data_IF_513898655536
#
_entry.id   IF_513898655536
#
_cell.length_a   1.000
_cell.length_b   1.000
_cell.length_c   1.000
_cell.angle_alpha   90.00
_cell.angle_beta   90.00
_cell.angle_gamma   90.00
#
_symmetry.space_group_name_H-M   'P 1'
#
loop_
_entity.id
_entity.type
_entity.pdbx_description
1 polymer ?
#
# COMPACT_ATOMS: atom_id res chain seq x y z
N UNK A 1 -12.43 -16.85 4.87
CA UNK A 1 -11.27 -15.91 4.91
C UNK A 1 -11.22 -14.17 4.87
N UNK A 2 -9.72 -14.09 5.71
CA UNK A 2 -9.88 -12.55 5.71
C UNK A 2 -10.20 -12.02 4.13
N UNK A 3 -10.63 -10.52 4.33
CA UNK A 3 -10.79 -9.67 3.01
C UNK A 3 -10.07 -8.28 3.20
N UNK A 4 -9.40 -7.87 2.08
CA UNK A 4 -8.72 -6.96 2.07
C UNK A 4 -9.75 -5.89 1.31
N UNK A 5 -9.43 -4.80 2.15
CA UNK A 5 -10.21 -3.54 1.96
C UNK A 5 -9.03 -2.04 1.75
N UNK A 6 -9.70 -1.30 0.85
CA UNK A 6 -9.15 0.05 0.38
C UNK A 6 -10.36 0.96 0.91
N UNK A 7 -10.21 1.49 2.17
CA UNK A 7 -10.69 2.95 2.29
C UNK A 7 -10.10 3.97 1.69
N UNK A 8 -11.26 4.88 0.87
CA UNK A 8 -10.52 5.70 0.17
C UNK A 8 -11.41 7.03 0.58
N UNK A 9 -10.53 8.32 0.81
CA UNK A 9 -11.40 8.97 1.13
C UNK A 9 -11.81 10.08 -0.36
N UNK A 10 -12.69 11.32 -0.81
CA UNK A 10 -13.58 11.70 -2.06
C UNK A 10 -12.55 12.72 -2.14
N UNK A 11 -13.18 13.19 -1.62
CA UNK A 11 -12.82 14.50 -2.30
C UNK A 11 -10.93 14.89 -2.07
N UNK A 12 -10.38 15.34 -3.05
CA UNK A 12 -8.64 15.60 -3.03
C UNK A 12 -8.19 14.03 -3.19
N UNK A 13 -9.07 13.09 -3.18
CA UNK A 13 -8.16 12.00 -3.49
C UNK A 13 -8.72 11.21 -4.85
N UNK A 14 -10.14 11.49 -4.77
CA UNK A 14 -11.18 10.48 -6.22
C UNK A 14 -10.93 11.43 -6.44
N UNK A 15 -11.78 12.50 -6.18
CA UNK A 15 -11.90 13.96 -7.06
C UNK A 15 -11.56 15.06 -6.53
N UNK A 16 -12.18 15.77 -7.88
CA UNK A 16 -11.27 17.44 -7.47
C UNK A 16 -11.94 17.47 -6.12
N UNK A 17 -11.59 18.31 -5.61
CA UNK A 17 -12.15 19.41 -4.52
C UNK A 17 -11.64 20.26 -4.79
N UNK A 18 -12.60 21.29 -4.89
CA UNK A 18 -12.57 23.15 -4.98
C UNK A 18 -11.93 23.73 -3.50
N UNK A 19 -11.24 24.54 -3.97
CA UNK A 19 -10.69 25.31 -2.83
C UNK A 19 -11.16 27.00 -2.42
N UNK A 20 -12.32 26.96 -2.97
CA UNK A 20 -13.00 27.92 -2.32
C UNK A 20 -13.90 27.65 -1.86
N UNK A 21 -14.88 26.81 -2.04
CA UNK A 21 -15.94 26.13 -1.12
C UNK A 21 -15.76 24.29 -0.17
N UNK A 22 -14.55 24.13 -0.54
CA UNK A 22 -14.50 22.74 -0.44
C UNK A 22 -15.57 21.46 -0.73
N UNK A 23 -16.29 21.77 -1.08
CA UNK A 23 -17.51 21.14 -1.50
C UNK A 23 -18.13 20.70 -2.85
N UNK A 24 -18.45 19.32 -3.47
CA UNK A 24 -18.63 19.23 -4.70
C UNK A 24 -20.09 19.40 -4.84
N UNK A 25 -20.81 20.64 -4.63
CA UNK A 25 -22.49 20.70 -4.55
C UNK A 25 -23.06 20.61 -6.18
N UNK A 26 -22.27 20.32 -7.27
CA UNK A 26 -22.60 20.65 -8.53
C UNK A 26 -21.81 19.29 -9.66
N UNK A 27 -22.60 18.96 -10.28
CA UNK A 27 -21.71 18.21 -11.65
C UNK A 27 -21.23 19.08 -12.60
N UNK A 28 -21.26 20.13 -12.35
CA UNK A 28 -19.92 20.98 -13.19
C UNK A 28 -18.45 21.39 -12.30
N UNK A 29 -18.95 21.13 -11.00
CA UNK A 29 -17.76 21.30 -10.05
C UNK A 29 -16.86 19.36 -9.71
N UNK A 30 -18.19 18.25 -10.38
CA UNK A 30 -17.69 17.07 -10.02
C UNK A 30 -16.43 16.44 -11.13
N UNK A 31 -15.32 16.63 -11.41
CA UNK A 31 -14.14 16.52 -11.97
C UNK A 31 -13.24 15.26 -11.23
N UNK A 32 -13.40 13.84 -11.49
CA UNK A 32 -12.38 12.69 -11.24
C UNK A 32 -10.81 13.03 -11.29
N UNK A 33 -10.25 12.89 -10.53
CA UNK A 33 -8.83 12.86 -10.45
C UNK A 33 -7.73 11.63 -11.74
N UNK A 34 -6.86 12.48 -12.40
CA UNK A 34 -6.35 11.80 -12.87
C UNK A 34 -5.94 10.23 -12.77
N UNK A 35 -5.73 9.13 -12.81
CA UNK A 35 -5.33 8.01 -12.40
C UNK A 35 -6.45 7.38 -11.56
N UNK A 36 -7.58 8.10 -11.19
CA UNK A 36 -8.23 7.10 -10.14
C UNK A 36 -9.34 6.26 -10.85
N UNK A 37 -9.80 6.24 -11.64
CA UNK A 37 -10.37 4.77 -12.57
C UNK A 37 -9.37 3.59 -12.38
N UNK A 38 -8.07 3.97 -12.94
CA UNK A 38 -7.46 3.34 -13.31
C UNK A 38 -7.02 2.70 -12.14
N UNK A 39 -6.72 3.42 -11.21
CA UNK A 39 -5.81 2.67 -9.68
C UNK A 39 -6.94 2.14 -9.29
N UNK A 40 -8.26 2.24 -9.04
CA UNK A 40 -9.70 1.20 -8.58
C UNK A 40 -9.73 0.74 -8.99
N UNK A 41 -9.74 0.23 -10.41
CA UNK A 41 -9.37 -1.01 -11.44
C UNK A 41 -8.21 -1.95 -10.84
N UNK A 42 -7.23 -1.06 -10.65
CA UNK A 42 -5.81 -2.19 -10.36
C UNK A 42 -6.38 -3.18 -8.88
N UNK A 43 -6.68 -1.95 -8.15
CA UNK A 43 -6.97 -2.42 -6.47
C UNK A 43 -7.81 -3.22 -6.62
N UNK A 44 -9.31 -3.44 -7.37
CA UNK A 44 -10.13 -4.80 -7.56
C UNK A 44 -9.95 -6.45 -8.18
N UNK A 45 -8.69 -5.61 -9.30
CA UNK A 45 -7.75 -7.43 -9.72
C UNK A 45 -6.76 -7.51 -8.67
N UNK A 46 -6.50 -6.73 -8.00
CA UNK A 46 -5.45 -7.00 -6.68
C UNK A 46 -6.46 -7.50 -5.70
N UNK A 47 -7.26 -7.97 -5.83
CA UNK A 47 -8.57 -8.85 -4.73
C UNK A 47 -9.27 -7.83 -3.58
N UNK A 48 -8.67 -6.21 -3.67
CA UNK A 48 -9.37 -5.32 -2.70
C UNK A 48 -10.74 -5.25 -2.96
N UNK A 49 -12.12 -4.92 -1.51
CA UNK A 49 -12.83 -4.37 -1.81
C UNK A 49 -12.78 -3.18 -1.37
N UNK A 50 -13.60 -2.27 -2.24
CA UNK A 50 -13.67 -0.88 -2.29
C UNK A 50 -14.45 0.10 -1.14
N UNK A 51 -14.45 0.52 -0.20
CA UNK A 51 -14.90 1.12 1.17
C UNK A 51 -14.66 2.65 0.56
N UNK A 52 -15.94 3.60 0.21
CA UNK A 52 -15.44 5.48 0.54
C UNK A 52 -15.78 5.39 1.66
N UNK A 53 -14.80 6.56 2.53
CA UNK A 53 -14.88 7.14 3.44
C UNK A 53 -15.15 8.57 3.94
N UNK A 54 -15.94 9.86 3.45
CA UNK A 54 -15.92 10.67 3.42
C UNK A 54 -16.42 11.52 4.34
N UNK A 55 -16.04 12.84 4.88
CA UNK A 55 -16.55 13.77 5.88
C UNK A 55 -17.23 15.43 4.85
N UNK A 56 -18.32 15.31 4.86
CA UNK A 56 -18.87 16.31 3.99
C UNK A 56 -20.03 17.27 5.01
N UNK A 57 -18.71 18.34 5.04
CA UNK A 57 -19.13 19.03 6.25
C UNK A 57 -21.12 19.92 5.90
N UNK A 58 -21.92 20.09 6.81
CA UNK A 58 -23.20 20.90 6.36
C UNK A 58 -23.80 20.62 5.83
N UNK A 59 -23.94 18.76 4.99
CA UNK A 59 -24.86 17.81 4.15
C UNK A 59 -26.04 18.07 4.73
N UNK A 60 -27.17 18.46 4.38
CA UNK A 60 -28.81 18.72 4.95
C UNK A 60 -28.87 19.83 5.87
N UNK A 61 -27.88 20.44 5.57
CA UNK A 61 -28.09 22.29 6.03
C UNK A 61 -28.77 23.20 5.16
N UNK A 62 -29.13 24.11 5.29
CA UNK A 62 -29.38 25.46 4.35
C UNK A 62 -28.72 25.70 3.27
N UNK A 63 -27.53 25.64 3.96
CA UNK A 63 -26.00 26.16 3.19
C UNK A 63 -25.39 25.10 2.48
N UNK A 64 -25.82 23.51 2.50
CA UNK A 64 -25.49 22.74 1.75
C UNK A 64 -26.52 21.56 1.47
N UNK A 65 -28.03 21.90 0.65
CA UNK A 65 -28.96 20.80 0.93
C UNK A 65 -28.67 19.11 0.65
N UNK A 66 -29.29 18.39 0.81
CA UNK A 66 -28.81 17.01 0.68
C UNK A 66 -28.92 16.76 -1.00
N UNK A 67 -29.78 17.31 -1.54
CA UNK A 67 -30.67 17.30 -3.41
C UNK A 67 -28.90 17.20 -4.15
N UNK A 68 -28.14 19.02 -3.31
CA UNK A 68 -26.75 19.49 -4.01
C UNK A 68 -25.65 18.44 -3.62
N UNK A 69 -25.60 17.51 -2.78
CA UNK A 69 -24.45 16.03 -2.54
C UNK A 69 -24.99 15.11 -3.47
N UNK A 70 -26.14 15.04 -3.67
CA UNK A 70 -26.87 13.47 -4.04
C UNK A 70 -26.74 13.79 -5.52
N UNK A 71 -27.27 14.68 -6.51
CA UNK A 71 -26.73 14.74 -7.70
C UNK A 71 -25.14 14.73 -8.24
N UNK A 72 -24.44 15.08 -7.88
CA UNK A 72 -23.02 15.20 -8.25
C UNK A 72 -22.39 13.56 -7.52
N UNK A 73 -23.43 12.74 -6.31
CA UNK A 73 -22.38 12.00 -5.63
C UNK A 73 -23.48 10.55 -6.36
N UNK A 74 -24.00 10.81 -7.06
CA UNK A 74 -25.12 9.95 -7.97
C UNK A 74 -24.43 9.43 -9.16
N UNK A 75 -24.15 10.28 -9.61
CA UNK A 75 -23.37 11.18 -11.22
C UNK A 75 -21.74 10.81 -11.13
N UNK A 76 -20.86 10.51 -9.86
CA UNK A 76 -20.17 10.16 -9.79
C UNK A 76 -19.63 8.30 -9.79
N UNK A 77 -20.87 7.66 -8.95
CA UNK A 77 -21.03 6.64 -8.66
C UNK A 77 -21.09 5.92 -10.23
N UNK A 78 -22.15 6.32 -11.14
CA UNK A 78 -22.55 6.11 -12.21
C UNK A 78 -21.39 5.69 -12.89
N UNK A 79 -20.10 6.89 -13.21
CA UNK A 79 -19.40 7.01 -13.69
C UNK A 79 -18.49 5.44 -13.48
N UNK A 80 -18.19 5.54 -12.00
CA UNK A 80 -17.25 4.37 -11.55
C UNK A 80 -18.15 2.97 -11.98
N UNK A 81 -19.57 2.66 -11.90
CA UNK A 81 -19.60 1.63 -12.11
C UNK A 81 -19.80 1.51 -14.21
N UNK A 82 -19.97 2.63 -14.60
CA UNK A 82 -19.68 2.24 -16.05
C UNK A 82 -18.22 1.62 -16.36
N UNK A 83 -17.54 2.10 -15.90
CA UNK A 83 -15.92 1.78 -15.59
C UNK A 83 -16.04 0.35 -14.74
N UNK A 84 -16.62 -0.31 -14.22
CA UNK A 84 -16.51 -1.69 -13.58
C UNK A 84 -16.01 -1.53 -12.29
N UNK A 85 -16.12 -0.25 -11.51
CA UNK A 85 -15.54 -0.03 -10.11
C UNK A 85 -17.24 0.31 -9.25
N UNK A 86 -16.76 -1.31 -8.40
CA UNK A 86 -17.63 -0.97 -7.29
C UNK A 86 -17.38 -0.89 -6.11
N UNK A 87 -17.94 0.26 -5.15
CA UNK A 87 -17.71 -0.28 -3.71
C UNK A 87 -18.80 -0.89 -2.85
N UNK A 88 -17.99 -1.34 -2.42
CA UNK A 88 -18.99 -2.56 -1.16
C UNK A 88 -19.82 -1.57 -0.15
N UNK A 89 -19.21 -0.42 1.01
CA UNK A 89 -19.86 0.71 1.16
C UNK A 89 -19.74 1.72 1.48
N UNK A 90 -20.20 3.02 1.33
CA UNK A 90 -20.20 4.27 1.47
C UNK A 90 -20.62 5.04 2.74
N UNK A 91 -19.64 5.11 3.39
CA UNK A 91 -19.56 5.94 4.71
C UNK A 91 -20.10 7.77 4.28
N UNK A 92 -20.66 8.00 5.25
CA UNK A 92 -20.29 9.92 4.78
C UNK A 92 -21.04 10.36 5.87
N UNK A 93 -19.94 11.45 6.79
CA UNK A 93 -19.66 11.74 8.09
C UNK A 93 -21.03 13.35 7.46
N UNK A 94 -22.37 13.97 8.02
CA UNK A 94 -22.68 15.11 7.09
C UNK A 94 -22.07 16.58 8.06
N UNK A 95 -22.24 15.95 9.28
CA UNK A 95 -21.70 17.50 10.22
C UNK A 95 -20.72 18.17 9.75
N UNK A 96 -21.03 19.42 11.18
CA UNK A 96 -19.78 20.03 10.56
C UNK A 96 -18.20 19.60 12.03
N UNK A 97 -17.57 20.11 11.92
CA UNK A 97 -16.43 20.21 13.12
C UNK A 97 -16.95 20.45 14.69
N UNK A 98 -17.75 21.60 15.09
CA UNK A 98 -18.02 21.56 15.78
C UNK A 98 -19.61 20.76 16.46
N UNK A 99 -20.38 20.11 15.77
CA UNK A 99 -21.68 19.06 16.40
C UNK A 99 -20.79 18.33 17.19
N UNK A 100 -19.78 18.05 17.46
CA UNK A 100 -19.08 16.61 18.33
C UNK A 100 -19.50 15.87 18.06
N UNK A 101 -20.08 15.03 16.81
CA UNK A 101 -20.42 13.66 16.37
C UNK A 101 -19.31 12.70 16.63
N UNK A 102 -19.72 11.39 16.70
CA UNK A 102 -18.83 10.67 16.44
C UNK A 102 -18.70 9.89 15.30
N UNK A 103 -18.88 10.04 14.17
CA UNK A 103 -18.91 9.72 12.38
C UNK A 103 -17.81 10.00 11.62
N UNK A 104 -17.21 11.38 12.24
CA UNK A 104 -16.95 12.65 11.90
C UNK A 104 -15.22 11.57 11.69
N UNK A 105 -14.26 12.02 10.44
CA UNK A 105 -12.99 11.80 10.63
C UNK A 105 -12.05 12.62 11.32
N UNK A 106 -11.39 12.53 12.35
CA UNK A 106 -10.53 11.25 12.35
C UNK A 106 -11.04 10.33 13.66
N UNK A 107 -12.55 10.25 13.57
CA UNK A 107 -13.16 9.29 14.76
C UNK A 107 -13.78 8.08 13.60
N UNK A 108 -14.14 6.84 14.59
CA UNK A 108 -14.26 5.45 13.47
C UNK A 108 -15.34 5.59 13.57
N UNK A 109 -16.15 5.84 14.50
CA UNK A 109 -18.16 5.74 14.54
C UNK A 109 -18.43 4.91 13.05
N UNK A 110 -18.14 5.42 12.16
CA UNK A 110 -19.23 5.16 10.78
C UNK A 110 -18.93 3.97 10.45
N UNK A 111 -17.50 3.45 10.96
CA UNK A 111 -16.91 2.35 10.25
C UNK A 111 -16.85 1.12 11.72
N UNK A 112 -17.09 0.97 12.77
CA UNK A 112 -17.08 0.46 13.68
C UNK A 112 -18.13 -0.69 13.66
N UNK A 113 -19.31 -0.37 13.43
CA UNK A 113 -20.29 -1.82 12.74
C UNK A 113 -19.90 -2.43 11.70
N UNK A 114 -19.14 -2.03 11.07
CA UNK A 114 -18.71 -3.04 9.42
C UNK A 114 -17.25 -3.34 9.92
N UNK A 115 -16.67 -2.96 10.65
CA UNK A 115 -15.61 -3.74 11.18
C UNK A 115 -15.37 -4.98 12.26
N UNK A 116 -17.11 -4.54 13.16
CA UNK A 116 -17.12 -5.86 14.32
C UNK A 116 -17.93 -6.95 13.19
N UNK A 117 -18.26 -6.74 11.85
CA UNK A 117 -19.45 -7.98 11.14
C UNK A 117 -18.26 -7.87 10.54
N UNK A 118 -17.23 -7.79 9.90
CA UNK A 118 -16.76 -8.09 8.71
C UNK A 118 -15.35 -8.42 9.05
N UNK A 119 -14.78 -9.60 8.34
CA UNK A 119 -13.94 -10.50 8.75
C UNK A 119 -12.54 -9.83 7.33
N UNK A 120 -12.34 -8.60 8.08
CA UNK A 120 -11.51 -7.63 7.53
C UNK A 120 -10.09 -8.09 7.69
N UNK A 121 -8.84 -8.06 6.87
CA UNK A 121 -7.34 -8.40 6.83
C UNK A 121 -6.51 -6.82 7.50
N UNK A 122 -6.77 -6.74 8.73
CA UNK A 122 -5.92 -5.72 8.72
C UNK A 122 -4.56 -5.26 8.72
N UNK A 123 -3.89 -6.33 8.14
CA UNK A 123 -2.38 -6.49 7.56
C UNK A 123 -2.25 -5.79 6.25
N UNK A 124 -3.55 -6.24 5.76
CA UNK A 124 -3.45 -5.82 3.99
C UNK A 124 -4.51 -4.95 3.69
N UNK A 125 -4.99 -4.28 4.32
CA UNK A 125 -6.27 -3.10 4.46
C UNK A 125 -5.17 -1.85 4.89
N UNK A 126 -5.96 -0.69 3.76
CA UNK A 126 -5.33 0.56 3.80
C UNK A 126 -6.31 1.67 4.31
N UNK A 127 -6.10 2.81 4.51
CA UNK A 127 -6.93 3.95 4.30
C UNK A 127 -5.99 4.78 3.36
N UNK A 128 -6.65 5.24 2.26
CA UNK A 128 -6.10 6.49 1.22
C UNK A 128 -6.65 7.80 1.50
N UNK A 129 -5.99 8.54 1.26
CA UNK A 129 -6.38 10.28 1.84
C UNK A 129 -5.30 11.37 1.50
N UNK A 130 -5.69 12.47 1.37
CA UNK A 130 -4.86 13.61 1.05
C UNK A 130 -4.80 14.19 2.55
N UNK A 131 -5.65 14.29 3.59
CA UNK A 131 -5.43 14.37 4.98
C UNK A 131 -4.80 14.29 5.90
N UNK A 132 -4.52 14.70 7.13
CA UNK A 132 -3.99 14.53 9.01
C UNK A 132 -4.97 13.92 8.95
N UNK A 133 -5.95 14.34 8.91
CA UNK A 133 -7.75 13.27 9.10
C UNK A 133 -7.50 11.55 9.01
N UNK A 134 -7.14 11.46 7.76
CA UNK A 134 -7.13 10.11 7.34
C UNK A 134 -5.90 9.44 7.75
N UNK A 135 -4.79 9.85 7.74
CA UNK A 135 -3.89 8.96 8.62
C UNK A 135 -4.03 8.80 10.17
N UNK A 136 -4.48 9.73 10.97
CA UNK A 136 -5.26 9.76 12.55
C UNK A 136 -6.74 8.40 12.05
N UNK A 137 -7.28 8.44 10.83
CA UNK A 137 -8.24 7.52 11.29
C UNK A 137 -7.89 6.20 10.98
N UNK A 138 -6.61 5.83 9.83
CA UNK A 138 -5.80 4.84 9.86
C UNK A 138 -5.38 3.97 10.95
N UNK A 139 -4.91 5.19 11.80
CA UNK A 139 -3.99 4.83 12.74
C UNK A 139 -5.46 3.86 14.20
N UNK A 140 -6.28 4.40 14.15
CA UNK A 140 -7.36 3.86 14.97
C UNK A 140 -7.86 3.20 14.79
N UNK A 141 -7.91 2.80 13.40
CA UNK A 141 -8.13 1.75 12.72
C UNK A 141 -7.25 0.25 12.71
N UNK A 142 -6.18 0.71 13.37
CA UNK A 142 -4.93 -0.19 13.01
C UNK A 142 -4.44 -0.83 11.82
N UNK A 143 -4.71 -0.04 10.71
CA UNK A 143 -4.04 -0.09 9.27
C UNK A 143 -3.62 0.66 8.82
N UNK A 144 -3.08 0.47 7.60
CA UNK A 144 -1.58 0.91 6.93
C UNK A 144 -2.53 2.09 6.47
N UNK A 145 -1.62 3.67 6.36
CA UNK A 145 -2.27 4.65 5.48
C UNK A 145 -1.19 4.93 4.49
N UNK A 146 -2.26 5.36 3.39
CA UNK A 146 -1.21 5.49 2.34
C UNK A 146 -1.69 6.88 1.88
N UNK A 147 -0.93 7.68 1.96
CA UNK A 147 -0.81 9.31 2.12
C UNK A 147 -1.17 10.02 -0.07
N UNK A 148 -2.16 10.48 -0.41
CA UNK A 148 -2.12 11.43 -1.43
C UNK A 148 -2.00 12.42 -1.70
N UNK A 149 -1.30 12.99 -2.62
CA UNK A 149 -1.44 14.47 -3.15
C UNK A 149 -2.69 14.91 -3.23
N UNK A 150 -3.27 16.34 -2.33
CA UNK A 150 -4.57 16.76 -2.54
C UNK A 150 -4.37 16.75 -4.51
N UNK A 151 -5.59 17.08 -4.72
CA UNK A 151 -5.78 17.02 -6.29
C UNK A 151 -4.85 16.36 -7.21
N UNK A 152 -4.08 15.53 -6.75
CA UNK A 152 -2.74 15.06 -7.55
C UNK A 152 -3.20 13.69 -7.86
N UNK A 153 -2.67 12.88 -9.39
CA UNK A 153 -2.66 11.47 -9.44
C UNK A 153 -3.01 10.83 -8.22
N UNK A 154 -3.93 10.27 -8.42
CA UNK A 154 -4.52 8.83 -7.94
C UNK A 154 -3.48 7.80 -8.12
N UNK A 155 -2.67 7.32 -7.59
CA UNK A 155 -1.76 6.42 -7.53
C UNK A 155 -1.51 5.73 -6.05
N UNK A 156 -2.12 5.05 -5.86
CA UNK A 156 -1.54 3.85 -4.47
C UNK A 156 -0.60 3.05 -4.09
N UNK A 157 -0.19 2.36 -5.70
CA UNK A 157 0.69 1.59 -5.66
C UNK A 157 2.39 1.30 -5.31
N UNK A 158 2.91 2.82 -5.40
CA UNK A 158 4.37 2.96 -4.96
C UNK A 158 4.39 2.90 -3.28
N UNK A 159 3.38 2.90 -2.68
CA UNK A 159 2.56 2.57 -1.10
C UNK A 159 2.52 1.30 -0.67
N UNK A 160 1.82 0.25 -1.34
CA UNK A 160 1.37 -0.97 -1.50
C UNK A 160 2.89 -1.30 -2.18
N UNK A 161 3.34 -1.19 -2.84
CA UNK A 161 4.82 -2.31 -3.34
C UNK A 161 5.94 -2.51 -1.93
N UNK A 162 5.97 -3.50 -2.19
CA UNK A 162 7.29 -4.12 -0.71
C UNK A 162 8.51 -4.26 -1.91
N UNK A 163 9.06 -2.97 -2.24
CA UNK A 163 10.09 -2.52 -2.89
C UNK A 163 11.56 -1.45 -2.44
N UNK A 164 12.45 -1.72 -2.51
CA UNK A 164 13.38 -0.91 -1.88
C UNK A 164 15.07 -1.27 -2.95
N UNK A 165 15.26 0.05 -2.58
CA UNK A 165 16.56 0.32 -3.03
C UNK A 165 17.49 0.80 -2.62
N UNK A 166 19.01 0.34 -2.12
CA UNK A 166 19.65 0.28 -1.32
C UNK A 166 21.13 0.66 -2.03
N UNK A 167 21.50 1.85 -1.74
CA UNK A 167 22.92 2.11 -2.03
C UNK A 167 24.32 2.10 -1.05
N UNK A 168 25.06 1.38 -1.41
CA UNK A 168 26.20 1.61 -0.14
C UNK A 168 27.96 1.44 -0.85
N UNK A 169 28.81 2.60 -0.71
CA UNK A 169 29.89 3.06 -0.86
C UNK A 169 31.04 2.91 0.37
N UNK A 170 31.44 2.02 0.04
CA UNK A 170 32.69 2.39 0.98
C UNK A 170 34.18 2.48 0.40
N UNK A 171 35.58 2.25 1.25
CA UNK A 171 36.42 2.74 0.68
C UNK A 171 36.58 0.90 -0.11
N UNK A 172 36.11 -0.11 0.29
CA UNK A 172 36.37 -1.75 -0.28
C UNK A 172 35.74 -1.61 -1.16
N UNK A 173 34.13 -1.30 -0.68
CA UNK A 173 33.13 -1.67 -1.74
C UNK A 173 31.97 -0.89 -2.44
N UNK A 174 31.63 -1.24 -3.44
CA UNK A 174 30.59 -0.28 -4.08
C UNK A 174 29.29 -1.17 -4.47
N UNK A 175 27.93 -1.10 -4.18
CA UNK A 175 27.17 -1.55 -3.71
C UNK A 175 25.69 -0.81 -4.21
N UNK A 176 24.78 -1.65 -5.15
CA UNK A 176 23.77 -0.71 -5.48
C UNK A 176 22.69 -1.81 -6.22
N UNK A 177 21.74 -1.80 -5.11
CA UNK A 177 20.46 -3.44 -5.04
C UNK A 177 19.00 -2.49 -4.67
N UNK A 178 18.34 -3.10 -6.00
CA UNK A 178 16.81 -3.02 -6.06
C UNK A 178 16.29 -4.41 -5.94
N UNK A 179 15.07 -4.33 -4.79
CA UNK A 179 14.36 -5.90 -4.27
C UNK A 179 13.06 -5.59 -4.32
N UNK A 180 12.48 -6.39 -5.01
CA UNK A 180 10.91 -6.42 -5.12
C UNK A 180 10.62 -7.99 -4.05
N UNK A 181 9.73 -7.25 -3.07
CA UNK A 181 9.45 -8.67 -2.25
C UNK A 181 8.30 -9.46 -2.93
N UNK A 182 7.30 -8.71 -3.76
CA UNK A 182 6.39 -8.76 -4.42
C UNK A 182 6.58 -9.46 -6.20
N UNK A 183 7.65 -10.19 -6.48
CA UNK A 183 8.63 -10.47 -7.53
C UNK A 183 7.69 -11.60 -8.00
N UNK A 184 8.74 -12.04 -9.28
CA UNK A 184 8.22 -13.81 -10.32
C UNK A 184 9.11 -13.95 -10.87
N UNK A 185 10.42 -13.68 -9.65
CA UNK A 185 11.85 -14.02 -9.65
C UNK A 185 12.62 -13.86 -10.81
N UNK A 186 12.78 -12.84 -11.04
CA UNK A 186 13.27 -11.92 -12.24
C UNK A 186 14.79 -11.19 -11.52
N UNK A 187 15.67 -11.36 -12.19
CA UNK A 187 16.66 -11.12 -11.76
C UNK A 187 17.78 -10.22 -12.58
N UNK A 188 18.76 -9.87 -12.05
CA UNK A 188 19.93 -8.77 -12.68
C UNK A 188 20.74 -9.09 -11.88
N UNK A 189 21.66 -9.89 -11.86
CA UNK A 189 23.05 -10.23 -10.77
C UNK A 189 24.05 -10.12 -11.39
N UNK A 190 24.99 -8.94 -10.94
CA UNK A 190 26.67 -8.60 -11.46
C UNK A 190 26.83 -8.59 -10.16
N UNK A 191 28.20 -9.33 -9.55
CA UNK A 191 28.98 -9.35 -8.70
C UNK A 191 30.46 -9.40 -9.27
N UNK A 192 31.46 -9.28 -8.40
CA UNK A 192 33.09 -9.52 -9.02
C UNK A 192 33.47 -11.29 -8.15
N UNK A 193 32.20 -11.63 -7.60
CA UNK A 193 32.50 -13.05 -7.05
C UNK A 193 31.34 -14.34 -7.55
N UNK A 194 31.51 -15.01 -8.93
CA UNK A 194 30.74 -15.86 -9.39
C UNK A 194 29.68 -16.92 -8.40
N UNK A 195 30.36 -17.25 -7.06
CA UNK A 195 29.69 -18.18 -6.62
C UNK A 195 28.56 -17.20 -6.19
N UNK A 196 28.89 -16.01 -5.47
CA UNK A 196 27.69 -15.04 -4.92
C UNK A 196 26.96 -14.89 -5.83
N UNK A 197 26.78 -14.45 -6.82
CA UNK A 197 26.27 -14.24 -8.47
C UNK A 197 25.16 -15.34 -8.16
N UNK A 198 25.39 -16.48 -8.34
CA UNK A 198 24.60 -18.21 -8.36
C UNK A 198 24.00 -18.08 -6.99
N UNK A 199 24.44 -17.78 -5.79
CA UNK A 199 23.31 -17.73 -4.61
C UNK A 199 22.29 -16.85 -4.83
N UNK A 200 22.57 -15.44 -5.65
CA UNK A 200 21.57 -14.79 -5.66
C UNK A 200 20.88 -14.73 -6.48
N UNK A 201 20.77 -15.02 -7.48
CA UNK A 201 19.96 -15.55 -8.87
C UNK A 201 19.32 -16.56 -8.00
N UNK A 202 19.58 -17.70 -7.32
CA UNK A 202 19.20 -18.75 -6.48
C UNK A 202 17.90 -18.33 -5.49
N UNK A 203 18.57 -17.28 -4.33
CA UNK A 203 17.12 -16.52 -3.40
C UNK A 203 16.39 -15.85 -4.70
N UNK A 204 16.57 -14.74 -5.89
CA UNK A 204 15.49 -14.30 -6.42
C UNK A 204 14.54 -14.97 -7.01
N UNK A 205 15.30 -16.27 -7.88
CA UNK A 205 14.51 -16.99 -8.54
C UNK A 205 13.14 -18.36 -7.60
N UNK A 206 13.71 -18.93 -6.37
CA UNK A 206 13.37 -19.56 -5.54
C UNK A 206 12.45 -19.10 -4.22
N UNK A 207 12.73 -17.68 -4.01
CA UNK A 207 12.24 -16.46 -2.98
C UNK A 207 11.16 -15.92 -3.66
N UNK A 208 11.12 -16.05 -5.25
CA UNK A 208 10.34 -14.98 -6.24
C UNK A 208 10.15 -13.63 -5.76
N UNK A 209 11.68 -12.90 -5.53
CA UNK A 209 11.89 -11.85 -5.45
C UNK A 209 12.12 -11.19 -6.91
N UNK A 210 12.00 -9.75 -7.56
CA UNK A 210 12.81 -9.36 -8.11
C UNK A 210 13.71 -8.53 -7.64
N UNK A 211 15.32 -9.30 -8.18
CA UNK A 211 16.26 -8.60 -7.75
C UNK A 211 17.30 -8.25 -8.89
N UNK A 212 17.47 -6.74 -8.64
CA UNK A 212 18.55 -6.27 -9.34
C UNK A 212 19.83 -5.86 -8.37
N UNK A 213 21.12 -6.34 -8.43
CA UNK A 213 22.43 -6.18 -7.93
C UNK A 213 23.53 -5.43 -8.70
N UNK A 214 23.90 -4.89 -8.64
CA UNK A 214 25.49 -4.55 -8.80
C UNK A 214 26.93 -4.24 -7.70
N UNK A 215 27.31 -5.21 -7.68
CA UNK A 215 28.62 -5.06 -6.57
C UNK A 215 29.95 -5.23 -7.05
N UNK A 216 30.24 -4.29 -6.53
CA UNK A 216 32.15 -4.26 -7.00
C UNK A 216 32.84 -4.24 -5.52
N UNK A 217 34.17 -4.97 -5.27
CA UNK A 217 35.04 -4.92 -4.25
C UNK A 217 36.16 -5.26 -4.27
N UNK A 218 37.63 -5.20 -3.63
CA UNK A 218 38.43 -5.28 -3.41
C UNK A 218 38.98 -7.08 -3.22
N UNK A 219 38.33 -7.80 -4.44
CA UNK A 219 38.74 -9.20 -4.12
C UNK A 219 39.78 -9.78 -4.95
N UNK A 220 40.62 -8.96 -4.70
CA UNK A 220 42.37 -9.27 -5.16
C UNK A 220 42.78 -9.57 -4.01
N UNK A 221 42.68 -9.61 -2.86
CA UNK A 221 43.49 -9.28 -1.49
C UNK A 221 42.41 -10.65 -0.70
N UNK A 222 40.80 -10.42 -0.34
CA UNK A 222 39.91 -11.40 0.02
C UNK A 222 38.55 -10.68 -0.42
N UNK A 223 37.47 -11.92 -0.61
CA UNK A 223 36.53 -11.71 -0.89
C UNK A 223 35.36 -10.74 0.23
N UNK A 224 35.54 -11.44 1.57
CA UNK A 224 34.77 -10.93 2.90
C UNK A 224 34.03 -9.93 2.96
N UNK A 225 34.90 -8.68 2.48
CA UNK A 225 34.33 -7.11 2.53
C UNK A 225 33.03 -7.29 1.50
N UNK A 226 33.29 -8.11 0.31
CA UNK A 226 32.15 -7.53 -0.64
C UNK A 226 30.61 -8.56 -0.19
N UNK A 227 31.13 -9.81 0.58
CA UNK A 227 30.23 -10.80 0.73
C UNK A 227 29.51 -10.30 2.34
N UNK A 228 30.30 -9.32 2.77
CA UNK A 228 29.88 -9.01 4.15
C UNK A 228 28.67 -7.77 4.00
N UNK A 229 29.41 -6.90 3.12
CA UNK A 229 28.21 -5.71 2.90
C UNK A 229 27.28 -5.79 1.73
N UNK A 230 27.40 -6.93 0.75
CA UNK A 230 26.18 -7.43 0.04
C UNK A 230 24.77 -8.27 0.68
N UNK A 231 25.56 -8.56 2.29
CA UNK A 231 24.69 -9.24 3.42
C UNK A 231 24.16 -7.68 3.73
N UNK A 232 24.53 -6.65 4.33
CA UNK A 232 24.10 -5.21 4.84
C UNK A 232 23.18 -5.23 4.05
N UNK A 233 23.16 -5.12 3.03
CA UNK A 233 22.60 -3.52 2.06
C UNK A 233 21.03 -4.80 1.65
N UNK A 234 21.59 -6.21 1.34
CA UNK A 234 20.15 -7.23 1.13
C UNK A 234 19.43 -6.90 2.68
N UNK A 235 20.11 -7.23 3.43
CA UNK A 235 19.22 -6.93 4.74
C UNK A 235 18.55 -6.11 4.62
N UNK A 236 18.91 -4.31 5.23
CA UNK A 236 18.45 -3.26 4.90
C UNK A 236 17.57 -3.32 3.63
N UNK A 237 17.70 -3.53 2.80
CA UNK A 237 16.50 -3.32 1.25
C UNK A 237 15.11 -4.43 1.69
N UNK A 238 15.40 -5.64 2.45
CA UNK A 238 14.27 -6.10 2.84
C UNK A 238 13.93 -5.85 3.78
N UNK A 239 14.42 -5.09 4.66
CA UNK A 239 14.20 -4.35 5.84
C UNK A 239 12.83 -3.02 5.48
N UNK A 240 13.45 -2.49 4.76
CA UNK A 240 12.74 -1.09 4.03
C UNK A 240 11.34 -1.64 3.11
N UNK A 241 11.42 -2.56 2.16
CA UNK A 241 10.88 -3.40 1.58
C UNK A 241 9.51 -4.03 2.22
N UNK A 242 9.74 -4.50 3.40
CA UNK A 242 8.90 -5.06 4.38
C UNK A 242 7.75 -3.91 5.20
N UNK A 243 8.41 -2.44 5.37
CA UNK A 243 8.16 -1.60 6.21
C UNK A 243 7.88 -2.17 7.36
N UNK A 244 6.36 -1.60 8.12
CA UNK A 244 5.94 -2.41 9.23
C UNK A 244 5.95 -3.92 9.30
N UNK A 245 6.07 -4.40 9.77
CA UNK A 245 6.22 -6.20 10.15
C UNK A 245 5.06 -6.60 10.46
N UNK A 246 4.20 -5.60 10.81
CA UNK A 246 2.42 -6.19 11.53
C UNK A 246 1.85 -7.05 10.19
N UNK A 247 1.77 -8.17 10.63
CA UNK A 247 0.86 -8.79 9.27
C UNK A 247 2.23 -10.08 8.97
N UNK A 248 2.84 -10.20 8.69
CA UNK A 248 3.58 -11.02 8.19
C UNK A 248 3.72 -12.09 9.46
N UNK A 249 2.30 -13.07 9.48
CA UNK A 249 2.10 -14.10 9.97
C UNK A 249 2.69 -15.45 9.38
N UNK A 250 3.87 -15.59 8.99
CA UNK A 250 4.26 -17.03 8.12
C UNK A 250 5.32 -18.00 9.08
N UNK A 251 4.55 -19.05 8.96
CA UNK A 251 5.33 -20.29 9.09
C UNK A 251 6.12 -20.87 7.84
N UNK A 252 7.22 -20.84 7.77
CA UNK A 252 7.54 -21.79 6.49
C UNK A 252 7.82 -23.02 6.87
N UNK A 253 7.31 -23.94 6.15
CA UNK A 253 8.05 -25.28 5.97
C UNK A 253 8.13 -26.01 4.96
N UNK A 254 9.51 -26.28 4.25
CA UNK A 254 9.92 -26.85 3.68
C UNK A 254 10.40 -28.16 3.72
N UNK A 255 9.75 -29.45 2.83
CA UNK A 255 11.00 -30.59 2.65
C UNK A 255 11.31 -30.02 1.17
N UNK A 256 12.52 -30.11 0.94
CA UNK A 256 13.43 -30.30 -0.51
C UNK A 256 13.95 -31.34 -0.59
N UNK A 257 13.72 -32.54 -1.31
CA UNK A 257 14.16 -33.67 -1.87
C UNK A 257 15.14 -33.41 -2.61
N UNK A 258 16.65 -33.35 -2.41
CA UNK A 258 17.91 -33.31 -3.06
C UNK A 258 18.41 -34.99 -3.56
N UNK A 259 19.22 -35.10 -4.26
CA UNK A 259 20.02 -35.79 -4.90
C UNK A 259 20.60 -37.04 -3.39
N UNK A 260 20.13 -37.75 -2.88
CA UNK A 260 20.70 -38.39 -1.86
C UNK A 260 20.28 -37.60 -0.20
N UNK A 261 19.51 -36.54 -0.47
CA UNK A 261 19.77 -35.59 0.64
C UNK A 261 18.21 -34.90 1.06
N UNK A 262 17.73 -35.11 2.33
CA UNK A 262 16.42 -34.32 2.57
C UNK A 262 17.29 -32.62 3.48
N UNK A 263 16.10 -31.83 2.91
CA UNK A 263 16.79 -30.59 3.69
C UNK A 263 15.49 -30.28 4.39
N UNK A 264 15.48 -29.81 5.76
CA UNK A 264 13.97 -29.83 6.31
C UNK A 264 14.68 -28.17 6.79
N UNK A 265 13.62 -26.96 6.51
CA UNK A 265 13.99 -25.70 7.44
C UNK A 265 12.93 -25.18 7.66
N UNK A 266 12.58 -24.83 9.40
CA UNK A 266 11.56 -24.22 9.94
C UNK A 266 12.37 -22.84 9.85
N UNK A 267 11.22 -22.05 9.70
CA UNK A 267 11.76 -20.55 10.17
C UNK A 267 10.26 -20.03 11.01
N UNK A 268 10.57 -19.94 11.91
CA UNK A 268 9.10 -19.01 12.93
C UNK A 268 9.89 -17.37 13.30
N UNK A 269 9.03 -16.75 12.22
CA UNK A 269 8.94 -15.32 12.82
C UNK A 269 7.59 -14.81 13.33
N UNK A 270 8.24 -14.56 14.18
CA UNK A 270 7.16 -14.16 15.52
C UNK A 270 7.60 -12.88 16.24
N UNK A 271 6.89 -11.37 15.54
CA UNK A 271 7.00 -9.98 16.08
C UNK A 271 5.63 -9.94 16.31
N UNK A 272 5.33 -10.49 17.25
CA UNK A 272 3.61 -9.89 18.07
C UNK A 272 3.71 -9.30 18.87
#
# INVERSE_FOLDING_TARGET
MLKKYAFLDRDGTLIFEPQDTFQVDSIEKLKILDGAIEGLKNLQKRGFKLVMVTNQNGVGTPSFPIEDFEKPQARLLEIFKENGIEFEQIFVCPHLPEDGCDCRKPKTGLVEKFFAETDIDLTQSFVCGDRETDRKFAEKLGIKYVPMERNGTFNPFPYLSRVASVKRDTNETQISLTLNLDGTGKYEVDTDIGFLNHMLELFAKHGLFDLKISARGDTQYDDHHLIEDVGIVLGQAIKEAASDKKGIKRYGFILLPMDEVLVSSEVKLDDS
#
